data_IF_718538659922
#
_entry.id   IF_718538659922
#
_cell.length_a   1.000
_cell.length_b   1.000
_cell.length_c   1.000
_cell.angle_alpha   90.00
_cell.angle_beta   90.00
_cell.angle_gamma   90.00
#
_symmetry.space_group_name_H-M   'P 1'
#
loop_
_entity.id
_entity.type
_entity.pdbx_description
1 polymer ?
#
# COMPACT_ATOMS: atom_id res chain seq x y z
N UNK A 1 0.71 15.47 9.47
CA UNK A 1 0.29 14.26 9.52
C UNK A 1 0.95 13.51 7.81
N UNK A 2 1.54 13.38 7.34
CA UNK A 2 1.56 12.97 5.98
C UNK A 2 1.80 11.13 5.29
N UNK A 3 0.80 11.16 4.14
CA UNK A 3 1.01 9.79 3.86
C UNK A 3 1.88 10.00 2.98
N UNK A 4 3.35 9.22 3.08
CA UNK A 4 4.66 9.06 2.28
C UNK A 4 4.60 8.43 1.00
N UNK A 5 4.37 8.39 -0.08
CA UNK A 5 4.50 7.13 -1.20
C UNK A 5 5.60 7.02 -1.80
N UNK A 6 6.49 7.51 -1.54
CA UNK A 6 8.18 7.20 -2.49
C UNK A 6 9.13 6.83 -1.23
N UNK A 7 8.83 5.11 -1.25
CA UNK A 7 9.54 4.52 -0.44
C UNK A 7 10.97 4.71 -0.54
N UNK A 8 11.42 4.88 -1.51
CA UNK A 8 12.89 4.83 -1.46
C UNK A 8 13.34 6.53 -0.68
N UNK A 9 12.47 7.02 -0.80
CA UNK A 9 13.07 8.50 0.10
C UNK A 9 12.71 8.64 1.35
N UNK A 10 12.04 7.55 1.79
CA UNK A 10 11.19 8.07 3.66
C UNK A 10 12.28 8.51 4.26
N UNK A 11 13.61 7.61 4.19
CA UNK A 11 14.66 8.37 5.42
C UNK A 11 15.41 10.04 5.31
N UNK A 12 15.44 10.23 3.60
CA UNK A 12 15.48 11.57 3.48
C UNK A 12 14.22 12.71 4.29
N UNK A 13 13.55 12.61 4.08
CA UNK A 13 12.37 12.56 4.21
C UNK A 13 11.69 12.94 5.52
N UNK A 14 12.01 11.90 6.10
CA UNK A 14 11.85 11.88 7.34
C UNK A 14 12.72 12.88 8.18
N UNK A 15 13.90 13.20 8.05
CA UNK A 15 15.24 13.70 8.50
C UNK A 15 14.64 15.53 8.44
N UNK A 16 13.65 15.67 6.99
CA UNK A 16 13.59 17.23 6.63
C UNK A 16 12.39 17.61 7.55
N UNK A 17 11.39 16.57 7.73
CA UNK A 17 10.19 16.83 8.80
C UNK A 17 10.94 16.64 9.91
N UNK A 18 11.97 15.92 10.59
CA UNK A 18 11.70 16.48 12.25
C UNK A 18 12.54 17.37 12.35
N UNK A 19 13.66 17.49 11.76
CA UNK A 19 14.17 19.31 11.12
C UNK A 19 13.07 20.41 11.61
N UNK A 20 12.16 20.33 10.66
CA UNK A 20 11.07 21.93 10.80
C UNK A 20 10.09 21.44 11.59
N UNK A 21 9.83 19.94 12.15
CA UNK A 21 8.73 20.03 13.24
C UNK A 21 10.03 20.38 14.87
N UNK A 22 10.88 20.23 14.90
CA UNK A 22 11.90 20.75 16.13
C UNK A 22 11.89 22.15 16.21
N UNK A 23 12.38 23.00 14.75
CA UNK A 23 12.52 24.28 15.20
C UNK A 23 10.82 24.65 15.16
N UNK A 24 9.95 24.13 14.80
CA UNK A 24 8.46 24.92 15.12
C UNK A 24 8.08 24.23 16.29
N UNK A 25 8.62 23.53 17.52
CA UNK A 25 7.79 23.11 18.40
C UNK A 25 6.70 22.16 18.11
N UNK A 26 6.79 21.45 17.10
CA UNK A 26 5.35 20.40 16.28
C UNK A 26 5.53 19.26 16.25
N UNK A 27 4.45 18.61 15.81
CA UNK A 27 4.83 17.33 15.78
C UNK A 27 4.15 16.58 14.42
N UNK A 28 5.26 16.12 13.55
CA UNK A 28 5.09 15.64 12.07
C UNK A 28 5.06 14.14 12.13
N UNK A 29 4.11 13.45 11.76
CA UNK A 29 3.74 12.15 11.56
C UNK A 29 4.05 11.59 10.47
N UNK A 30 4.82 10.60 9.08
CA UNK A 30 5.12 10.07 8.40
C UNK A 30 4.74 9.01 8.13
N UNK A 31 4.27 8.64 6.64
CA UNK A 31 4.03 7.14 6.38
C UNK A 31 2.64 7.04 6.72
N UNK A 32 1.66 7.75 6.87
CA UNK A 32 0.42 7.49 7.08
C UNK A 32 -0.80 6.73 5.97
N UNK A 33 -0.76 5.57 6.31
CA UNK A 33 -1.86 5.17 5.17
C UNK A 33 -1.78 4.36 5.40
N UNK A 34 -2.56 2.85 4.36
CA UNK A 34 -2.45 1.65 4.53
C UNK A 34 -1.45 0.97 3.85
N UNK A 35 -0.58 1.48 2.95
CA UNK A 35 0.73 0.86 2.66
C UNK A 35 1.30 2.05 1.67
N UNK A 36 2.27 2.68 2.62
CA UNK A 36 3.10 2.68 3.41
C UNK A 36 2.40 3.17 4.87
N UNK A 37 2.29 2.04 5.95
CA UNK A 37 1.88 2.51 7.15
C UNK A 37 1.03 1.04 8.08
N UNK A 38 -0.46 0.87 7.81
CA UNK A 38 -1.05 -0.25 8.36
C UNK A 38 -0.06 -1.66 8.26
N UNK A 39 -0.25 -1.56 6.69
CA UNK A 39 1.15 -2.90 6.37
C UNK A 39 2.32 -3.02 6.67
N UNK A 40 2.97 -1.74 6.54
CA UNK A 40 4.15 -1.58 7.17
C UNK A 40 4.09 -2.04 8.86
N UNK A 41 2.90 -2.17 9.69
CA UNK A 41 3.19 -2.58 10.92
C UNK A 41 2.91 -3.85 11.04
N UNK A 42 2.10 -4.37 10.01
CA UNK A 42 1.46 -5.90 10.20
C UNK A 42 2.76 -6.24 9.96
N UNK A 43 3.86 -6.05 8.38
CA UNK A 43 5.17 -6.67 8.67
C UNK A 43 5.85 -6.76 9.82
N UNK A 44 6.15 -5.86 10.57
CA UNK A 44 6.89 -5.32 11.46
C UNK A 44 6.32 -6.36 12.41
N UNK A 45 5.51 -6.44 13.27
CA UNK A 45 4.80 -7.36 13.99
C UNK A 45 4.82 -8.84 14.20
N UNK A 46 4.46 -9.18 12.35
CA UNK A 46 4.71 -10.57 11.92
C UNK A 46 6.20 -11.09 12.00
N UNK A 47 7.12 -10.33 11.38
CA UNK A 47 8.50 -10.42 11.69
C UNK A 47 9.34 -10.71 13.17
N UNK A 48 8.79 -9.77 14.11
CA UNK A 48 8.57 -9.46 14.72
C UNK A 48 8.19 -11.12 16.19
N UNK A 49 7.81 -11.52 15.57
CA UNK A 49 6.89 -12.69 16.42
C UNK A 49 7.62 -14.38 15.68
N UNK A 50 7.62 -14.13 14.31
CA UNK A 50 8.15 -15.35 13.43
C UNK A 50 9.59 -14.24 13.11
N UNK A 51 10.77 -15.13 13.80
CA UNK A 51 12.11 -14.30 13.97
C UNK A 51 12.66 -15.27 12.11
N UNK A 52 12.39 -16.23 12.35
CA UNK A 52 13.04 -17.29 11.07
C UNK A 52 11.46 -17.39 9.96
N UNK A 53 12.32 -16.91 8.67
CA UNK A 53 10.41 -16.87 7.88
C UNK A 53 11.11 -15.73 6.95
N UNK A 54 9.69 -15.58 5.66
CA UNK A 54 9.71 -14.53 5.05
C UNK A 54 8.49 -14.32 4.85
N UNK A 55 8.39 -12.62 4.61
CA UNK A 55 7.60 -11.37 4.57
C UNK A 55 7.11 -11.37 2.91
N UNK A 56 5.79 -11.84 2.63
CA UNK A 56 5.40 -11.41 1.13
C UNK A 56 4.07 -10.25 1.02
N UNK A 57 4.24 -9.15 0.07
CA UNK A 57 3.13 -8.60 0.07
C UNK A 57 2.59 -8.51 -1.32
N UNK A 58 1.24 -8.44 -1.41
CA UNK A 58 0.50 -9.30 -2.86
C UNK A 58 -0.58 -7.80 -2.58
N UNK A 59 -0.59 -6.59 -3.42
CA UNK A 59 -1.23 -5.49 -3.35
C UNK A 59 -1.99 -5.60 -4.54
N UNK A 60 -3.70 -6.10 -3.97
CA UNK A 60 -4.84 -5.98 -5.38
C UNK A 60 -5.95 -6.68 -4.78
N UNK A 61 -7.17 -6.69 -5.38
CA UNK A 61 -7.10 -6.36 -6.83
C UNK A 61 -7.70 -4.73 -6.47
N UNK A 62 -6.56 -3.89 -7.30
CA UNK A 62 -7.06 -2.55 -6.81
C UNK A 62 -6.48 -1.55 -8.01
N UNK A 63 -6.73 -0.32 -7.85
CA UNK A 63 -6.36 0.82 -8.48
C UNK A 63 -5.11 1.57 -8.48
N UNK A 64 -4.24 1.89 -9.18
CA UNK A 64 -3.16 1.91 -9.04
C UNK A 64 -3.01 3.36 -9.45
N UNK A 65 -3.19 4.66 -8.67
CA UNK A 65 -3.37 6.34 -9.28
C UNK A 65 -2.07 6.44 -9.95
N UNK A 66 -0.78 5.78 -9.21
CA UNK A 66 0.26 6.21 -10.01
C UNK A 66 0.41 5.55 -11.42
N UNK A 67 0.14 4.17 -11.71
CA UNK A 67 0.30 4.17 -12.88
C UNK A 67 -0.73 4.41 -13.64
N UNK A 68 -1.92 4.48 -13.43
CA UNK A 68 -3.00 5.34 -14.02
C UNK A 68 -2.61 6.67 -14.42
N UNK A 69 -2.08 7.37 -13.81
CA UNK A 69 -1.70 8.87 -14.58
C UNK A 69 -0.39 8.17 -15.26
N UNK A 70 0.38 7.49 -15.19
CA UNK A 70 1.44 7.34 -16.12
C UNK A 70 1.13 6.85 -17.14
N UNK A 71 0.06 6.30 -17.45
CA UNK A 71 -0.73 5.93 -18.59
C UNK A 71 -1.63 7.05 -19.67
N UNK A 72 -1.60 8.06 -18.68
CA UNK A 72 -2.60 8.98 -19.27
C UNK A 72 -1.75 10.22 -19.87
N UNK A 73 -0.75 10.12 -19.68
CA UNK A 73 0.68 10.89 -20.13
C UNK A 73 0.81 10.53 -21.51
N UNK A 74 0.73 8.98 -21.58
CA UNK A 74 0.92 8.70 -23.26
C UNK A 74 0.56 9.33 -24.60
N UNK A 75 1.00 9.86 -25.32
CA UNK A 75 0.61 10.07 -26.55
C UNK A 75 -0.64 9.74 -27.26
N UNK A 76 -2.34 10.30 -27.27
CA UNK A 76 -3.22 9.59 -27.90
C UNK A 76 -4.15 8.64 -27.06
N UNK A 77 -3.52 9.00 -25.55
CA UNK A 77 -4.76 8.16 -24.45
C UNK A 77 -5.51 9.59 -23.98
N UNK A 78 -6.79 9.03 -24.06
CA UNK A 78 -7.53 10.26 -23.59
C UNK A 78 -7.66 9.48 -21.97
N UNK A 79 -7.85 8.85 -21.70
CA UNK A 79 -8.17 8.08 -20.30
C UNK A 79 -7.39 6.71 -20.03
N UNK A 80 -7.11 6.59 -18.71
CA UNK A 80 -6.87 5.46 -18.80
C UNK A 80 -7.53 4.73 -16.87
N UNK A 81 -7.42 3.77 -17.03
CA UNK A 81 -7.83 2.92 -15.20
C UNK A 81 -6.65 1.44 -15.02
N UNK A 82 -6.02 1.89 -14.27
CA UNK A 82 -4.93 0.34 -13.89
C UNK A 82 -5.13 -0.16 -12.72
N UNK A 83 -5.28 -1.62 -12.84
CA UNK A 83 -5.30 -2.77 -11.74
C UNK A 83 -4.24 -3.00 -11.64
N UNK A 84 -3.62 -3.11 -10.19
CA UNK A 84 -3.03 -4.44 -9.60
C UNK A 84 -3.59 -5.08 -9.15
N UNK A 85 -3.63 -6.43 -9.98
CA UNK A 85 -3.84 -7.85 -9.36
C UNK A 85 -3.00 -8.87 -9.03
N UNK A 86 -2.90 -9.60 -7.95
CA UNK A 86 -2.56 -10.54 -7.34
C UNK A 86 -2.52 -11.65 -8.32
N UNK A 87 -1.82 -12.72 -8.29
CA UNK A 87 -1.65 -14.04 -8.61
C UNK A 87 -1.76 -14.70 -7.48
N UNK A 88 -3.12 -15.47 -7.55
CA UNK A 88 -3.63 -16.33 -6.69
C UNK A 88 -2.84 -17.71 -6.29
N UNK A 89 -2.22 -18.41 -7.43
CA UNK A 89 -1.39 -19.20 -6.94
C UNK A 89 0.11 -19.03 -6.66
N UNK A 90 0.36 -18.03 -6.45
CA UNK A 90 1.22 -17.08 -5.57
C UNK A 90 1.15 -16.84 -4.53
N UNK A 91 0.21 -16.77 -3.74
CA UNK A 91 -0.59 -16.57 -2.34
C UNK A 91 -0.85 -17.88 -2.05
N UNK A 92 -1.47 -19.09 -2.68
CA UNK A 92 -1.36 -19.76 -2.03
C UNK A 92 -0.51 -21.02 -1.53
N UNK A 93 1.03 -20.62 -2.37
CA UNK A 93 1.86 -21.51 -2.91
C UNK A 93 2.57 -20.55 -0.87
N UNK A 94 2.19 -19.45 -0.54
CA UNK A 94 3.06 -18.53 0.89
C UNK A 94 2.03 -18.84 1.61
N UNK A 95 0.85 -19.12 1.68
CA UNK A 95 -0.01 -19.97 2.20
C UNK A 95 -0.20 -21.00 2.96
N UNK A 96 0.30 -21.56 1.89
CA UNK A 96 0.90 -23.44 2.24
C UNK A 96 2.40 -23.81 3.47
N UNK A 97 2.81 -22.17 3.85
CA UNK A 97 3.99 -22.30 4.82
C UNK A 97 5.59 -22.69 3.89
N UNK A 98 5.02 -22.25 2.66
CA UNK A 98 6.41 -21.60 1.51
C UNK A 98 6.79 -21.04 1.86
N UNK A 99 8.62 -21.15 1.00
CA UNK A 99 9.16 -20.18 1.30
C UNK A 99 9.54 -19.34 -0.19
N UNK A 100 9.21 -19.24 -0.83
CA UNK A 100 9.25 -19.40 -2.58
C UNK A 100 10.15 -17.58 -2.51
N UNK A 101 11.35 -17.77 -3.71
CA UNK A 101 11.40 -16.57 -3.95
C UNK A 101 10.55 -16.12 -5.20
N UNK A 102 9.78 -14.91 -4.81
CA UNK A 102 9.43 -14.14 -6.03
C UNK A 102 9.50 -13.19 -6.71
N UNK A 103 10.10 -12.98 -7.76
CA UNK A 103 9.79 -11.88 -8.53
C UNK A 103 8.86 -11.20 -8.54
N UNK A 104 8.74 -9.85 -9.09
CA UNK A 104 7.35 -8.83 -9.41
C UNK A 104 6.06 -9.44 -10.32
N UNK A 105 7.10 -9.96 -11.33
CA UNK A 105 6.09 -11.00 -12.58
C UNK A 105 5.30 -12.01 -11.42
N UNK A 106 6.50 -12.87 -10.95
CA UNK A 106 5.41 -13.42 -10.16
C UNK A 106 4.14 -13.08 -9.17
N UNK A 107 4.71 -12.25 -8.56
CA UNK A 107 3.50 -11.65 -7.51
C UNK A 107 2.40 -10.93 -8.10
N UNK A 108 2.13 -10.24 -9.30
CA UNK A 108 1.45 -9.55 -9.47
C UNK A 108 1.17 -9.27 -10.96
N UNK A 109 0.17 -9.35 -11.61
CA UNK A 109 -0.24 -8.85 -13.35
C UNK A 109 -0.64 -7.34 -12.88
N UNK A 110 -0.51 -6.76 -14.48
CA UNK A 110 -0.89 -5.39 -14.38
C UNK A 110 -2.34 -5.27 -15.76
N UNK A 111 -3.34 -5.04 -15.32
CA UNK A 111 -4.66 -4.60 -15.80
C UNK A 111 -4.76 -3.77 -16.47
N UNK A 112 -4.98 -2.88 -17.73
CA UNK A 112 -4.90 -1.54 -18.26
C UNK A 112 -6.40 -1.79 -18.56
N UNK A 113 -6.84 -0.56 -18.28
CA UNK A 113 -8.22 0.28 -19.29
C UNK A 113 -7.90 1.61 -19.74
N UNK A 114 -8.29 1.40 -21.23
CA UNK A 114 -7.69 2.73 -22.25
C UNK A 114 -8.55 2.80 -22.82
N UNK A 115 -8.74 4.30 -22.87
CA UNK A 115 -9.45 4.93 -23.67
C UNK A 115 -8.56 6.07 -24.54
N UNK A 116 -8.70 5.51 -25.91
CA UNK A 116 -7.89 6.11 -26.82
C UNK A 116 -8.54 7.07 -27.62
N UNK A 117 -7.43 8.36 -27.76
CA UNK A 117 -8.24 9.47 -28.76
C UNK A 117 -8.50 8.48 -30.25
N UNK A 118 -9.22 9.62 -30.96
CA UNK A 118 -9.87 9.01 -31.95
C UNK A 118 -8.95 9.01 -33.50
N UNK A 119 -8.51 7.88 -33.90
CA UNK A 119 -7.43 7.84 -35.01
C UNK A 119 -5.88 7.51 -34.14
N UNK A 120 -5.91 7.42 -32.99
CA UNK A 120 -4.74 6.54 -32.18
C UNK A 120 -3.98 5.46 -32.58
N UNK A 121 -2.70 5.30 -32.96
CA UNK A 121 -2.74 3.88 -32.91
C UNK A 121 -2.31 3.26 -31.49
N UNK A 122 -3.32 2.44 -31.27
CA UNK A 122 -3.48 1.65 -30.40
C UNK A 122 -2.45 0.27 -29.81
N UNK A 123 -2.00 0.52 -31.21
CA UNK A 123 -0.48 -0.62 -30.80
C UNK A 123 0.46 -0.14 -30.33
N UNK A 124 0.97 0.87 -30.66
CA UNK A 124 2.24 1.86 -30.41
C UNK A 124 1.68 2.11 -29.09
N UNK A 125 0.25 2.68 -28.63
CA UNK A 125 -0.11 3.00 -27.17
C UNK A 125 0.39 1.58 -26.30
N UNK A 126 0.00 0.35 -26.82
CA UNK A 126 0.07 -1.09 -25.89
C UNK A 126 1.80 -0.72 -25.62
N UNK A 127 2.20 -0.96 -26.68
CA UNK A 127 3.69 -1.35 -26.65
C UNK A 127 4.24 0.02 -25.76
N UNK A 128 3.91 1.44 -25.47
CA UNK A 128 4.64 2.17 -24.48
C UNK A 128 4.14 1.53 -22.68
N UNK A 129 3.05 1.24 -22.84
CA UNK A 129 2.66 0.77 -21.85
C UNK A 129 3.44 -0.17 -21.46
N UNK A 130 3.38 -0.89 -22.11
CA UNK A 130 3.99 -2.92 -22.00
C UNK A 130 5.94 -2.59 -21.69
N UNK A 131 6.03 -1.37 -22.40
CA UNK A 131 7.92 -1.30 -22.27
C UNK A 131 7.76 0.16 -21.00
N UNK A 132 7.19 0.58 -20.48
CA UNK A 132 7.71 1.85 -19.73
C UNK A 132 8.35 1.49 -18.36
N UNK A 133 9.89 1.51 -18.32
CA UNK A 133 10.69 1.90 -17.13
C UNK A 133 9.53 2.14 -15.53
N UNK A 134 10.30 0.84 -14.96
CA UNK A 134 9.57 1.31 -13.79
C UNK A 134 7.97 1.37 -13.03
N UNK A 135 7.37 1.03 -14.12
CA UNK A 135 5.77 1.02 -13.83
C UNK A 135 5.48 -0.64 -14.52
N UNK A 136 6.07 -0.86 -15.73
CA UNK A 136 5.38 -2.30 -16.48
C UNK A 136 6.47 -3.20 -16.77
N UNK A 137 7.46 -2.79 -17.66
CA UNK A 137 8.48 -3.88 -17.73
C UNK A 137 8.76 -4.61 -17.32
N UNK A 138 8.14 -4.73 -15.69
CA UNK A 138 8.70 -6.12 -14.82
C UNK A 138 7.49 -6.54 -14.78
N UNK A 139 6.31 -6.23 -15.32
CA UNK A 139 5.15 -7.22 -14.94
C UNK A 139 4.91 -7.71 -16.62
N UNK A 140 3.88 -8.59 -16.19
CA UNK A 140 2.86 -9.21 -17.22
C UNK A 140 1.66 -8.74 -17.19
N UNK A 141 1.35 -7.32 -18.25
CA UNK A 141 0.53 -6.09 -18.52
C UNK A 141 -0.38 -6.98 -19.77
N UNK A 142 -1.93 -6.52 -19.30
CA UNK A 142 -3.14 -6.97 -20.48
C UNK A 142 -3.16 -5.36 -20.72
N UNK A 143 -3.58 -4.76 -21.81
CA UNK A 143 -4.04 -3.53 -21.99
C UNK A 143 -5.16 -4.31 -22.62
N UNK A 144 -6.71 -3.09 -22.43
CA UNK A 144 -7.81 -3.38 -22.88
C UNK A 144 -8.28 -1.75 -23.43
N UNK A 145 -8.43 -1.92 -24.47
CA UNK A 145 -9.03 -0.70 -25.48
C UNK A 145 -10.78 -0.79 -25.41
N UNK A 146 -11.24 0.21 -24.86
CA UNK A 146 -12.45 0.70 -23.84
C UNK A 146 -13.22 1.83 -24.33
N UNK A 147 -14.69 2.08 -24.53
CA UNK A 147 -14.89 3.36 -24.57
C UNK A 147 -15.11 4.47 -23.35
N UNK A 148 -15.14 5.56 -23.29
CA UNK A 148 -15.17 6.48 -21.95
C UNK A 148 -16.37 6.11 -21.16
N UNK A 149 -17.73 5.50 -22.23
CA UNK A 149 -19.10 5.89 -21.34
C UNK A 149 -18.65 3.78 -20.33
N UNK A 150 -17.94 3.36 -21.10
CA UNK A 150 -17.94 1.70 -20.12
C UNK A 150 -16.60 2.07 -19.07
N UNK A 151 -15.48 2.98 -19.64
CA UNK A 151 -14.59 3.45 -18.43
C UNK A 151 -15.59 3.90 -17.31
N UNK A 152 -16.39 4.54 -17.31
CA UNK A 152 -17.36 5.72 -16.42
C UNK A 152 -18.20 4.78 -15.70
N UNK A 153 -18.76 3.35 -16.84
CA UNK A 153 -19.75 3.03 -16.15
C UNK A 153 -18.82 1.76 -15.17
N UNK A 154 -17.99 0.87 -15.65
CA UNK A 154 -17.15 -0.11 -14.49
C UNK A 154 -16.30 0.53 -14.11
N UNK A 155 -15.93 1.52 -14.24
CA UNK A 155 -14.08 1.60 -13.60
C UNK A 155 -13.96 3.02 -12.89
N UNK A 156 -14.97 3.50 -12.87
CA UNK A 156 -15.10 4.90 -12.00
C UNK A 156 -14.85 4.67 -10.19
N UNK A 157 -15.07 3.62 -9.73
CA UNK A 157 -14.34 3.42 -8.80
C UNK A 157 -12.93 3.50 -8.09
N UNK A 158 -12.78 3.23 -6.85
CA UNK A 158 -11.35 3.33 -6.38
C UNK A 158 -11.01 2.15 -5.43
N UNK A 159 -11.35 0.60 -5.65
CA UNK A 159 -11.27 -0.22 -4.99
C UNK A 159 -9.71 -0.80 -5.04
N UNK A 160 -8.96 -0.90 -3.72
CA UNK A 160 -8.06 -1.54 -3.32
C UNK A 160 -7.97 -2.52 -2.37
N UNK A 161 -6.60 -2.95 -2.06
CA UNK A 161 -6.58 -3.62 -0.80
C UNK A 161 -5.22 -5.08 -1.28
N UNK A 162 -5.43 -5.72 -0.36
CA UNK A 162 -4.16 -6.44 -0.23
C UNK A 162 -3.80 -7.60 1.15
N UNK A 163 -2.96 -7.90 1.01
CA UNK A 163 -2.24 -8.96 1.99
C UNK A 163 -0.75 -9.25 2.03
N UNK A 164 -0.75 -8.95 3.47
CA UNK A 164 0.87 -8.77 4.09
C UNK A 164 0.73 -10.77 4.58
N UNK A 165 1.24 -11.41 4.23
CA UNK A 165 1.84 -12.93 4.42
C UNK A 165 2.84 -13.17 5.02
N UNK A 166 3.44 -13.91 5.99
CA UNK A 166 4.68 -14.14 6.48
C UNK A 166 4.06 -15.39 6.77
N UNK A 167 5.00 -16.44 6.15
CA UNK A 167 5.51 -17.72 6.56
C UNK A 167 6.68 -18.11 7.62
N UNK A 168 7.13 -18.88 8.19
CA UNK A 168 8.21 -18.97 8.85
C UNK A 168 7.77 -19.98 9.92
N UNK A 169 8.83 -20.52 10.86
CA UNK A 169 9.33 -21.69 11.53
C UNK A 169 9.30 -21.17 13.18
N UNK A 170 9.09 -22.02 14.06
CA UNK A 170 9.45 -21.72 15.74
C UNK A 170 10.03 -23.27 16.02
N UNK A 171 10.85 -22.87 17.34
CA UNK A 171 11.51 -23.72 18.14
C UNK A 171 12.36 -24.65 17.34
N UNK A 172 12.82 -25.67 17.85
CA UNK A 172 14.03 -26.87 17.10
C UNK A 172 12.78 -27.90 16.19
N UNK A 173 11.96 -28.04 16.41
CA UNK A 173 11.27 -29.23 15.70
C UNK A 173 10.98 -28.85 14.37
N UNK A 174 10.92 -27.33 13.67
CA UNK A 174 10.17 -26.98 12.66
C UNK A 174 8.92 -27.09 12.53
N UNK A 175 8.34 -26.32 13.59
CA UNK A 175 6.54 -25.94 13.33
C UNK A 175 6.83 -24.67 12.41
N UNK A 176 5.87 -24.99 11.33
CA UNK A 176 5.26 -23.88 10.57
C UNK A 176 4.34 -22.98 11.00
N UNK A 177 4.93 -22.04 11.13
CA UNK A 177 3.38 -20.61 11.13
C UNK A 177 2.98 -19.99 9.89
N UNK A 178 2.03 -19.76 9.92
CA UNK A 178 1.35 -18.59 8.40
C UNK A 178 0.58 -17.68 9.11
N UNK A 179 1.13 -16.54 9.50
CA UNK A 179 0.56 -15.08 9.90
C UNK A 179 0.20 -14.36 8.87
N UNK A 180 -1.32 -13.98 8.71
CA UNK A 180 -1.68 -13.02 7.21
C UNK A 180 -2.79 -11.91 7.74
N UNK A 181 -2.30 -11.17 7.68
CA UNK A 181 -3.20 -9.75 7.30
C UNK A 181 -3.98 -9.46 5.60
N UNK A 182 -5.19 -9.27 6.01
CA UNK A 182 -5.63 -8.84 4.64
C UNK A 182 -6.83 -7.54 4.69
N UNK A 183 -6.51 -6.78 3.50
CA UNK A 183 -7.58 -5.38 3.97
C UNK A 183 -7.95 -5.09 2.27
N UNK A 184 -9.30 -5.18 2.43
CA UNK A 184 -10.04 -5.18 1.47
C UNK A 184 -10.77 -2.91 1.85
N UNK A 185 -10.40 -2.82 0.66
CA UNK A 185 -11.01 -0.85 0.48
C UNK A 185 -12.14 -0.95 -0.63
N UNK A 186 -12.98 -0.25 -0.46
CA UNK A 186 -13.91 -0.31 -1.66
C UNK A 186 -14.02 1.32 -2.17
N UNK A 187 -13.04 1.88 -1.12
CA UNK A 187 -12.81 2.99 -1.69
C UNK A 187 -11.21 3.68 -0.99
N UNK A 188 -10.89 3.38 -1.57
CA UNK A 188 -9.01 4.17 -1.09
C UNK A 188 -8.72 5.26 -0.70
N UNK A 189 -9.19 6.39 -1.16
CA UNK A 189 -9.16 7.38 -0.82
C UNK A 189 -9.75 7.96 0.98
N UNK A 190 -11.36 7.06 1.09
CA UNK A 190 -11.74 7.35 2.05
C UNK A 190 -11.46 6.45 3.08
N UNK A 191 -10.62 5.06 3.01
CA UNK A 191 -9.62 4.82 4.00
C UNK A 191 -8.43 5.03 4.55
N UNK A 192 -7.53 5.80 3.74
CA UNK A 192 -6.43 6.73 3.60
C UNK A 192 -7.18 7.61 4.78
N UNK A 193 -7.82 8.46 4.08
CA UNK A 193 -8.63 9.27 5.09
C UNK A 193 -8.88 9.21 6.51
N UNK A 194 -9.43 8.12 7.00
CA UNK A 194 -9.79 7.68 8.27
C UNK A 194 -8.33 7.36 8.80
N UNK A 195 -7.46 6.59 8.41
CA UNK A 195 -6.14 6.41 8.68
C UNK A 195 -5.40 7.65 9.32
N UNK A 196 -5.66 8.68 8.51
CA UNK A 196 -4.53 10.12 8.70
C UNK A 196 -5.05 10.43 9.89
N UNK A 197 -6.89 10.73 9.76
CA UNK A 197 -7.51 10.95 11.10
C UNK A 197 -6.98 10.50 12.34
N UNK A 198 -7.01 9.28 12.20
CA UNK A 198 -6.30 8.13 13.76
C UNK A 198 -5.07 8.49 14.11
N UNK A 199 -3.86 8.90 12.98
CA UNK A 199 -3.30 9.24 13.46
C UNK A 199 -2.71 10.99 13.91
N UNK A 200 -3.92 11.70 13.08
CA UNK A 200 -3.97 13.07 13.19
C UNK A 200 -4.17 13.46 15.22
N UNK A 201 -4.97 12.38 16.14
CA UNK A 201 -5.49 11.94 16.83
C UNK A 201 -4.26 11.92 17.97
N UNK A 202 -3.53 10.79 17.36
CA UNK A 202 -2.40 10.62 18.55
C UNK A 202 -1.00 12.02 18.42
N UNK A 203 -0.85 12.52 17.04
CA UNK A 203 -0.30 13.99 16.94
C UNK A 203 -0.67 14.82 18.24
N UNK A 204 -2.14 15.20 18.17
CA UNK A 204 -2.53 15.94 19.29
C UNK A 204 -1.82 15.37 20.81
N UNK A 205 -2.38 15.02 20.91
CA UNK A 205 -1.78 13.89 22.38
C UNK A 205 -0.59 13.73 22.74
N UNK A 206 0.39 13.76 21.32
CA UNK A 206 1.95 14.08 21.72
C UNK A 206 2.27 15.23 21.75
N UNK A 207 1.67 16.44 21.21
CA UNK A 207 2.18 17.69 20.90
C UNK A 207 1.42 18.22 22.66
N UNK A 208 0.28 17.76 23.18
CA UNK A 208 -0.59 18.38 24.45
C UNK A 208 0.46 17.70 25.60
N UNK A 209 1.40 16.77 25.45
CA UNK A 209 2.43 16.23 25.87
C UNK A 209 4.02 16.96 26.22
N UNK A 210 3.85 17.93 25.25
CA UNK A 210 4.56 18.79 25.19
C UNK A 210 6.29 18.21 24.15
N UNK A 211 5.92 17.12 23.15
CA UNK A 211 6.78 16.38 22.39
C UNK A 211 6.90 17.28 20.79
N UNK A 212 8.02 17.08 20.28
CA UNK A 212 8.12 17.91 19.55
C UNK A 212 8.77 16.73 18.26
N UNK A 213 8.92 16.92 16.93
CA UNK A 213 9.91 16.34 16.29
C UNK A 213 9.25 15.11 15.05
N UNK A 214 10.03 14.19 14.35
CA UNK A 214 9.36 13.65 13.47
C UNK A 214 9.21 12.46 14.47
N UNK A 215 7.59 11.67 13.69
CA UNK A 215 7.26 10.31 14.26
C UNK A 215 7.05 9.67 12.78
N UNK A 216 7.44 7.89 13.29
CA UNK A 216 6.49 7.28 12.10
C UNK A 216 5.51 6.26 12.50
N UNK A 217 4.99 5.82 11.60
CA UNK A 217 3.55 4.41 12.01
C UNK A 217 4.47 3.75 13.01
N UNK A 218 5.52 3.48 13.40
CA UNK A 218 6.34 2.52 13.96
C UNK A 218 6.58 3.23 15.54
N UNK A 219 6.57 4.61 15.98
CA UNK A 219 6.72 5.16 16.81
C UNK A 219 5.39 5.59 17.71
N UNK A 220 4.55 5.09 17.51
CA UNK A 220 3.14 5.38 17.79
C UNK A 220 2.31 4.17 18.14
N UNK A 221 2.10 4.46 20.02
CA UNK A 221 1.68 3.34 20.67
C UNK A 221 -0.08 2.83 19.73
N UNK A 222 -0.53 1.89 19.68
CA UNK A 222 -1.36 1.73 19.36
C UNK A 222 -2.75 2.56 20.01
N UNK A 223 -2.98 2.62 21.19
CA UNK A 223 -3.56 2.59 22.22
C UNK A 223 -3.90 4.70 21.69
N UNK A 224 -2.58 5.58 21.65
CA UNK A 224 -3.15 6.71 20.78
C UNK A 224 -4.11 6.84 19.39
N UNK A 225 -4.14 5.73 19.11
CA UNK A 225 -5.42 6.40 18.14
C UNK A 225 -6.45 5.78 18.25
N UNK A 226 -6.58 5.15 19.17
CA UNK A 226 -8.04 4.97 19.59
C UNK A 226 -8.99 6.41 20.24
N UNK A 227 -10.44 6.18 19.95
CA UNK A 227 -10.87 7.29 20.52
C UNK A 227 -11.62 6.74 22.09
N UNK A 228 -11.20 5.47 22.40
CA UNK A 228 -11.34 4.66 23.68
C UNK A 228 -10.52 5.24 24.75
N UNK A 229 -10.78 5.36 25.89
CA UNK A 229 -9.53 5.41 27.18
C UNK A 229 -8.93 4.31 27.18
N UNK A 230 -7.82 4.23 27.96
CA UNK A 230 -7.10 3.41 28.25
C UNK A 230 -7.79 2.14 29.16
N UNK A 231 -8.43 2.55 29.94
CA UNK A 231 -9.55 1.51 30.73
C UNK A 231 -10.74 0.87 29.78
N UNK A 232 -11.12 2.08 28.92
CA UNK A 232 -12.01 1.07 28.04
C UNK A 232 -11.71 -0.07 27.01
N UNK A 233 -10.12 0.57 26.40
CA UNK A 233 -9.36 -0.40 25.60
C UNK A 233 -9.39 -1.70 26.75
N UNK A 234 -8.71 -1.86 27.83
CA UNK A 234 -8.49 -2.43 28.64
C UNK A 234 -9.53 -3.64 28.77
N UNK A 235 -10.77 -3.14 28.78
CA UNK A 235 -12.16 -3.59 29.19
C UNK A 235 -12.51 -4.35 28.26
N UNK A 236 -12.56 -3.89 27.05
CA UNK A 236 -13.32 -4.44 25.43
C UNK A 236 -12.38 -4.82 24.82
N UNK A 237 -10.95 -4.98 25.04
CA UNK A 237 -9.93 -5.63 23.82
C UNK A 237 -8.86 -6.37 24.56
N UNK A 238 -8.86 -6.67 25.77
CA UNK A 238 -8.06 -7.86 26.37
C UNK A 238 -8.86 -8.56 27.27
#
# INVERSE_FOLDING_TARGET
IASCDTHARIPEYFSSVDKAAKEGGNIGIISVGWDPGMFSLNRLYAESILVQGSTYTFWGKGVSQGHSDAIRRIEGVKNAIQYTVPIESAMELVRSGSEPTLTTREKHLRECYVVAEEGADKAAIEKAIKTMPNYFDEYDTTVNFISEEELKAHHSKMPHGGFVIRTGETGCEGNKHVIEYSLKLDSNPEFTGSVLVAYARAAYRLSKKGESGARSVFDIAPAMLSQKTPEELRASML
#
